data_IF_644778537371
#
_entry.id   IF_644778537371
#
_cell.length_a   1.000
_cell.length_b   1.000
_cell.length_c   1.000
_cell.angle_alpha   90.00
_cell.angle_beta   90.00
_cell.angle_gamma   90.00
#
_symmetry.space_group_name_H-M   'P 1'
#
loop_
_entity.id
_entity.type
_entity.pdbx_description
1 polymer ?
#
# COMPACT_ATOMS: atom_id res chain seq x y z
N UNK A 1 -17.01 -1.00 1.79
CA UNK A 1 -15.59 -1.69 2.48
C UNK A 1 -15.26 -0.25 2.96
N UNK A 2 -13.93 -0.67 3.92
CA UNK A 2 -13.33 -0.05 5.08
C UNK A 2 -12.37 -0.24 4.69
N UNK A 3 -10.79 0.78 4.87
CA UNK A 3 -9.80 0.42 4.12
C UNK A 3 -8.83 -0.75 5.23
N UNK A 4 -9.31 -1.08 6.52
CA UNK A 4 -8.95 -1.96 7.30
C UNK A 4 -9.13 -3.25 5.96
N UNK A 5 -10.34 -3.21 5.80
CA UNK A 5 -10.69 -4.72 4.93
C UNK A 5 -9.70 -4.68 3.68
N UNK A 6 -9.39 -4.06 3.19
CA UNK A 6 -8.38 -3.57 1.96
C UNK A 6 -6.92 -4.18 2.51
N UNK A 7 -7.01 -3.71 3.85
CA UNK A 7 -5.61 -4.20 4.57
C UNK A 7 -5.03 -5.45 4.48
N UNK A 8 -6.89 -6.15 5.50
CA UNK A 8 -6.91 -7.76 5.55
C UNK A 8 -6.79 -8.46 4.37
N UNK A 9 -7.33 -8.27 3.34
CA UNK A 9 -6.97 -8.61 1.91
C UNK A 9 -5.28 -8.82 1.85
N UNK A 10 -4.91 -7.52 1.77
CA UNK A 10 -3.41 -7.59 1.34
C UNK A 10 -2.82 -8.75 2.04
N UNK A 11 -2.72 -8.66 3.26
CA UNK A 11 -2.23 -9.27 4.26
C UNK A 11 -1.99 -11.13 4.04
N UNK A 12 -3.31 -11.40 3.60
CA UNK A 12 -4.03 -12.77 3.17
C UNK A 12 -3.44 -12.81 1.84
N UNK A 13 -3.41 -12.10 1.23
CA UNK A 13 -3.13 -12.52 -0.48
C UNK A 13 -2.35 -11.32 -0.45
N UNK A 14 -1.19 -11.30 -0.65
CA UNK A 14 -0.01 -9.77 -0.82
C UNK A 14 0.16 -9.85 -2.49
N UNK A 15 -0.15 -10.92 -3.15
CA UNK A 15 -0.17 -11.27 -4.74
C UNK A 15 -0.54 -10.34 -5.59
N UNK A 16 -2.09 -9.46 -4.89
CA UNK A 16 -3.13 -8.94 -5.36
C UNK A 16 -2.22 -7.17 -5.86
N UNK A 17 -1.25 -7.05 -5.07
CA UNK A 17 -0.49 -5.98 -5.47
C UNK A 17 0.80 -6.19 -6.27
N UNK A 18 1.38 -7.02 -5.96
CA UNK A 18 2.79 -8.12 -6.00
C UNK A 18 3.10 -9.26 -5.83
N UNK A 19 3.78 -9.95 -6.68
CA UNK A 19 3.60 -11.15 -6.70
C UNK A 19 4.97 -11.96 -5.86
N UNK A 20 4.95 -12.59 -4.69
CA UNK A 20 5.59 -13.31 -3.75
C UNK A 20 6.39 -11.86 -2.80
N UNK A 21 5.73 -10.92 -2.25
CA UNK A 21 5.74 -10.01 -1.25
C UNK A 21 5.11 -11.29 0.41
N UNK A 22 6.00 -10.77 1.27
CA UNK A 22 5.87 -11.16 2.62
C UNK A 22 5.38 -10.15 3.07
N UNK A 23 4.38 -10.48 4.03
CA UNK A 23 3.75 -9.66 4.81
C UNK A 23 4.86 -9.53 6.43
N UNK A 24 5.34 -8.25 6.53
CA UNK A 24 6.58 -8.01 7.69
C UNK A 24 5.31 -7.80 9.07
N UNK A 25 4.70 -6.09 8.45
CA UNK A 25 4.28 -5.77 9.55
C UNK A 25 2.78 -4.69 9.38
N UNK A 26 2.06 -4.53 10.27
CA UNK A 26 1.12 -3.60 10.26
C UNK A 26 1.12 -2.41 11.26
N UNK A 27 0.43 -1.42 10.63
CA UNK A 27 0.74 0.00 11.46
C UNK A 27 2.33 0.70 11.76
N UNK A 28 2.86 0.84 10.47
CA UNK A 28 4.83 0.85 10.92
C UNK A 28 4.68 2.18 11.04
N UNK A 29 5.53 2.23 12.25
CA UNK A 29 5.80 3.91 13.18
C UNK A 29 7.42 3.92 12.19
N UNK A 30 6.93 5.41 11.37
CA UNK A 30 7.83 5.76 11.02
C UNK A 30 7.99 7.69 11.93
N UNK A 31 8.69 7.30 12.99
CA UNK A 31 9.25 9.20 13.52
C UNK A 31 7.82 9.65 13.81
N UNK A 32 6.82 9.13 14.54
CA UNK A 32 5.66 9.72 14.91
C UNK A 32 4.44 9.47 13.75
N UNK A 33 4.93 8.68 13.14
CA UNK A 33 3.70 8.86 11.76
C UNK A 33 3.79 7.31 11.57
N UNK A 34 2.84 6.82 10.76
CA UNK A 34 2.20 5.37 10.66
C UNK A 34 1.86 5.00 8.83
N UNK A 35 2.68 3.86 8.72
CA UNK A 35 2.00 3.78 7.25
C UNK A 35 1.76 2.26 7.79
N UNK A 36 0.46 2.08 7.01
CA UNK A 36 -0.98 1.52 7.24
C UNK A 36 0.12 -0.42 6.96
N UNK A 37 0.91 -0.45 6.29
CA UNK A 37 1.32 -1.68 6.14
C UNK A 37 3.03 -1.80 5.57
N UNK A 38 3.99 -2.78 5.69
CA UNK A 38 5.06 -3.24 5.61
C UNK A 38 5.39 -4.65 5.17
N UNK A 39 5.52 -5.06 3.52
CA UNK A 39 6.18 -5.84 2.78
C UNK A 39 7.68 -6.41 2.78
N UNK A 40 7.93 -7.57 2.59
CA UNK A 40 9.56 -7.88 1.88
C UNK A 40 9.57 -8.51 0.80
N UNK A 41 9.99 -7.74 -0.51
CA UNK A 41 9.78 -8.48 -1.82
C UNK A 41 10.87 -9.48 -1.75
N UNK A 42 10.88 -10.25 -3.49
CA UNK A 42 12.08 -11.53 -3.49
C UNK A 42 13.35 -10.99 -3.43
N UNK A 43 13.60 -9.76 -3.29
CA UNK A 43 15.00 -9.38 -3.45
C UNK A 43 15.67 -8.81 -1.83
N UNK A 44 14.18 -9.07 -1.21
CA UNK A 44 14.62 -8.39 0.12
C UNK A 44 14.66 -6.85 0.68
N UNK A 45 13.91 -6.10 -0.47
CA UNK A 45 13.60 -5.29 0.20
C UNK A 45 12.29 -4.66 0.43
N UNK A 46 12.09 -3.42 1.54
CA UNK A 46 11.18 -3.08 1.67
C UNK A 46 10.15 -2.34 1.27
N UNK A 47 8.90 -3.13 1.13
CA UNK A 47 7.97 -2.23 0.39
C UNK A 47 6.80 -1.64 1.40
N UNK A 48 6.34 -0.13 1.98
CA UNK A 48 5.73 0.34 2.60
C UNK A 48 4.68 0.74 1.89
N UNK A 49 3.38 0.55 2.10
CA UNK A 49 1.66 0.36 1.56
C UNK A 49 0.92 1.40 2.05
N UNK A 50 0.65 2.16 1.74
CA UNK A 50 -0.41 3.21 2.09
C UNK A 50 -1.76 3.01 1.49
N UNK A 51 -2.69 2.87 2.11
CA UNK A 51 -3.90 2.43 1.75
C UNK A 51 -5.36 3.35 1.63
N UNK A 52 -6.06 3.28 0.49
CA UNK A 52 -6.91 4.45 0.43
C UNK A 52 -8.31 4.04 -0.21
N UNK A 53 -9.11 4.29 0.02
CA UNK A 53 -10.15 3.93 -0.60
C UNK A 53 -10.27 4.73 -1.70
N UNK A 54 -10.00 6.09 -1.51
CA UNK A 54 -9.77 6.66 -3.15
C UNK A 54 -8.48 7.71 -2.48
N UNK A 55 -8.03 7.70 -3.63
CA UNK A 55 -6.05 8.45 -3.76
C UNK A 55 -6.72 9.60 -3.65
N UNK A 56 -6.15 10.58 -3.26
CA UNK A 56 -6.16 12.26 -3.23
C UNK A 56 -4.98 12.79 -3.19
N UNK A 57 -4.40 13.50 -3.75
CA UNK A 57 -3.46 14.75 -3.25
C UNK A 57 -2.70 14.11 -1.58
N UNK A 58 -3.62 14.34 -0.60
CA UNK A 58 -3.36 14.14 0.87
C UNK A 58 -2.74 12.59 0.79
N UNK A 59 -2.88 11.55 0.15
CA UNK A 59 -2.72 10.17 0.21
C UNK A 59 -1.16 10.48 -0.62
N UNK A 60 -0.65 11.10 -1.92
CA UNK A 60 0.59 11.56 -2.34
C UNK A 60 1.61 11.94 -1.26
N UNK A 61 0.92 13.15 0.02
CA UNK A 61 1.76 14.13 0.54
C UNK A 61 1.90 12.85 2.07
N UNK A 62 1.38 11.75 2.13
CA UNK A 62 1.67 10.96 3.18
C UNK A 62 2.96 9.75 2.45
N UNK A 63 2.72 9.43 1.43
CA UNK A 63 3.95 8.33 0.93
C UNK A 63 4.99 9.35 0.66
N UNK A 64 5.37 11.11 0.36
CA UNK A 64 6.11 11.44 0.49
C UNK A 64 7.18 11.88 1.98
N UNK A 65 6.10 11.95 2.46
CA UNK A 65 6.84 12.18 4.20
C UNK A 65 7.56 10.69 4.59
N UNK A 66 6.31 9.84 4.32
CA UNK A 66 7.28 8.34 4.77
C UNK A 66 8.73 8.31 4.05
N UNK A 67 8.29 8.48 2.70
CA UNK A 67 10.14 8.42 2.00
C UNK A 67 11.04 8.70 2.24
N UNK A 68 10.67 10.68 2.59
CA UNK A 68 11.62 11.26 4.13
C UNK A 68 11.94 11.11 5.18
N UNK A 69 11.06 10.01 5.64
CA UNK A 69 11.48 9.31 7.41
C UNK A 69 12.31 7.99 7.02
N UNK A 70 11.96 7.23 6.27
CA UNK A 70 13.30 6.44 6.43
C UNK A 70 14.30 6.10 5.64
N UNK A 71 15.63 6.05 6.48
CA UNK A 71 16.57 5.82 6.18
C UNK A 71 17.16 4.62 5.30
N UNK A 72 16.40 4.36 4.76
CA UNK A 72 17.01 2.91 3.17
C UNK A 72 16.61 3.63 2.43
N UNK A 73 17.62 3.60 1.31
CA UNK A 73 17.62 4.40 -0.08
C UNK A 73 17.10 3.50 -0.99
N UNK A 74 16.42 2.18 -0.79
CA UNK A 74 16.74 0.84 -0.99
C UNK A 74 14.85 0.91 -1.11
N UNK A 75 14.53 1.58 0.09
CA UNK A 75 12.54 1.57 0.09
C UNK A 75 11.71 1.83 -0.67
N UNK A 76 10.82 0.88 -1.30
CA UNK A 76 9.74 1.44 -1.63
C UNK A 76 8.54 1.90 -1.19
N UNK A 77 7.89 2.15 -2.00
CA UNK A 77 6.60 3.09 -1.23
C UNK A 77 5.68 3.00 -2.72
N UNK A 78 4.32 2.41 -1.83
CA UNK A 78 3.01 1.63 -2.78
C UNK A 78 1.99 3.18 -2.08
N UNK A 79 1.24 3.22 -3.06
CA UNK A 79 -0.02 3.80 -2.96
C UNK A 79 -1.60 2.75 -3.61
N UNK A 80 -2.22 2.00 -2.07
CA UNK A 80 -3.21 0.68 -2.67
C UNK A 80 -4.93 1.57 -2.46
N UNK A 81 -5.39 1.76 -3.83
CA UNK A 81 -6.80 2.35 -3.55
C UNK A 81 -7.53 1.36 -4.42
N UNK A 82 -8.87 1.92 -4.44
CA UNK A 82 -10.00 1.20 -4.97
C UNK A 82 -10.84 2.22 -6.15
N UNK A 83 -9.96 4.03 -6.00
CA UNK A 83 -10.57 5.03 -7.22
C UNK A 83 -9.15 5.76 -6.64
N UNK A 84 -8.87 6.71 -7.49
CA UNK A 84 -8.05 7.65 -7.63
C UNK A 84 -8.18 8.81 -8.02
N UNK A 85 -7.91 9.81 -8.27
CA UNK A 85 -8.30 11.64 -8.40
C UNK A 85 -7.85 11.65 -9.62
N UNK A 86 -8.66 11.72 -10.82
CA UNK A 86 -7.85 11.90 -11.91
C UNK A 86 -6.23 12.70 -12.21
N UNK A 87 -5.00 12.36 -12.92
CA UNK A 87 -4.04 12.91 -13.46
C UNK A 87 -2.89 12.21 -12.00
N UNK A 88 -3.15 11.86 -10.82
CA UNK A 88 -2.46 11.36 -10.17
C UNK A 88 -1.24 10.46 -10.61
N UNK A 89 -1.59 9.35 -11.27
CA UNK A 89 -1.19 8.27 -11.34
C UNK A 89 0.41 8.79 -12.27
N UNK A 90 0.24 9.52 -13.05
CA UNK A 90 1.55 9.83 -13.76
C UNK A 90 2.68 10.59 -12.52
N UNK A 91 2.27 11.29 -12.31
CA UNK A 91 2.93 12.13 -10.84
C UNK A 91 3.39 11.39 -10.05
N UNK A 92 2.53 10.32 -9.60
CA UNK A 92 3.31 9.27 -8.48
C UNK A 92 4.39 8.48 -9.39
N UNK A 93 3.96 8.17 -10.92
CA UNK A 93 4.68 7.11 -11.71
C UNK A 93 6.30 8.27 -12.04
N UNK A 94 5.92 8.87 -11.76
CA UNK A 94 7.31 10.20 -12.56
C UNK A 94 8.12 10.27 -11.31
N UNK A 95 7.55 10.20 -10.06
CA UNK A 95 8.41 10.75 -8.62
C UNK A 95 9.19 9.21 -8.00
N UNK A 96 9.01 8.05 -8.74
CA UNK A 96 9.01 6.28 -8.71
C UNK A 96 8.38 6.05 -7.26
N UNK A 97 7.46 6.44 -7.11
CA UNK A 97 6.37 5.74 -6.65
C UNK A 97 5.35 4.88 -7.30
N UNK A 98 5.24 3.68 -6.41
CA UNK A 98 4.37 2.52 -6.84
C UNK A 98 2.96 2.93 -6.55
N UNK A 99 1.61 2.30 -7.39
CA UNK A 99 0.70 2.85 -7.23
C UNK A 99 -0.18 1.36 -8.06
N UNK A 100 -1.13 1.45 -7.04
CA UNK A 100 -2.27 -0.07 -7.30
C UNK A 100 -3.91 0.19 -7.27
N UNK A 101 -4.62 0.20 -8.83
CA UNK A 101 -6.09 0.02 -7.88
C UNK A 101 -6.38 -1.72 -7.97
N UNK A 102 -7.30 -1.56 -6.94
CA UNK A 102 -7.70 -2.90 -6.32
C UNK A 102 -9.30 -3.24 -6.83
N UNK A 103 -9.73 -4.10 -7.27
CA UNK A 103 -11.20 -4.71 -7.61
C UNK A 103 -12.25 -5.08 -6.01
N UNK A 104 -13.29 -3.43 -5.79
CA UNK A 104 -13.74 -3.96 -4.56
C UNK A 104 -14.15 -5.19 -4.98
N UNK A 105 -15.43 -6.10 -5.73
CA UNK A 105 -15.27 -7.47 -5.61
C UNK A 105 -14.25 -8.62 -5.46
N UNK A 106 -13.06 -8.37 -5.71
CA UNK A 106 -12.12 -9.16 -5.25
C UNK A 106 -11.76 -9.19 -4.09
N UNK A 107 -11.48 -7.67 -3.70
CA UNK A 107 -11.26 -7.69 -2.11
C UNK A 107 -11.99 -8.67 -1.21
N UNK A 108 -13.58 -8.20 -1.85
CA UNK A 108 -15.17 -9.19 -0.67
C UNK A 108 -14.98 -10.06 -1.06
N UNK A 109 -14.53 -11.19 -2.20
CA UNK A 109 -14.49 -12.57 -1.92
C UNK A 109 -13.39 -12.99 -1.24
N UNK A 110 -12.12 -12.34 -1.67
CA UNK A 110 -11.31 -12.92 -0.37
C UNK A 110 -11.11 -12.68 0.97
N UNK A 111 -11.54 -11.43 1.72
CA UNK A 111 -12.42 -11.64 3.25
C UNK A 111 -13.54 -12.64 3.13
N UNK A 112 -14.21 -12.51 2.83
CA UNK A 112 -15.74 -13.43 3.14
C UNK A 112 -15.19 -14.69 2.95
N UNK A 113 -14.57 -15.46 2.44
CA UNK A 113 -13.88 -16.97 2.26
C UNK A 113 -12.90 -17.42 3.93
N UNK A 114 -12.45 -15.92 4.41
CA UNK A 114 -11.17 -15.94 5.75
C UNK A 114 -12.03 -15.52 7.11
N UNK A 115 -13.53 -15.02 7.09
CA UNK A 115 -14.42 -14.80 7.82
C UNK A 115 -14.69 -16.13 8.82
N UNK A 116 -14.08 -16.04 9.47
CA UNK A 116 -14.75 -17.41 10.99
C UNK A 116 -15.44 -16.73 11.82
#
# INVERSE_FOLDING_TARGET
MKELDVQNALIINSSLIEEGLTFKEREVHLNGKRCDLLFIDKAGKELYVEVKLKVSYHSVGQLIRYDGLVNNPDARFMLVGLDILDGLEEGLVKKGYEFTLLDETEIFKLISQHST
#
